data_IF_405851594057
#
_entry.id   IF_405851594057
#
_cell.length_a   1.000
_cell.length_b   1.000
_cell.length_c   1.000
_cell.angle_alpha   90.00
_cell.angle_beta   90.00
_cell.angle_gamma   90.00
#
_symmetry.space_group_name_H-M   'P 1'
#
loop_
_entity.id
_entity.type
_entity.pdbx_description
1 polymer ?
#
# COMPACT_ATOMS: atom_id res chain seq x y z
N UNK A 1 29.03 14.03 -58.69
CA UNK A 1 28.43 12.52 -57.67
C UNK A 1 29.30 12.93 -56.28
N UNK A 2 30.61 12.07 -56.14
CA UNK A 2 31.71 12.00 -55.60
C UNK A 2 31.69 13.63 -54.37
N UNK A 3 31.29 14.36 -54.61
CA UNK A 3 31.70 16.01 -53.73
C UNK A 3 30.19 15.89 -53.13
N UNK A 4 29.23 15.67 -53.52
CA UNK A 4 27.50 14.97 -52.89
C UNK A 4 27.53 14.22 -51.79
N UNK A 5 28.08 13.19 -52.07
CA UNK A 5 28.21 11.64 -51.71
C UNK A 5 29.41 12.00 -50.01
N UNK A 6 29.90 13.44 -50.32
CA UNK A 6 31.22 13.28 -49.06
C UNK A 6 30.55 14.30 -48.41
N UNK A 7 29.40 15.19 -48.69
CA UNK A 7 28.69 15.99 -48.33
C UNK A 7 27.87 15.48 -47.17
N UNK A 8 26.60 14.68 -47.85
CA UNK A 8 26.36 13.64 -47.12
C UNK A 8 26.96 13.06 -45.80
N UNK A 9 28.03 12.03 -46.21
CA UNK A 9 28.42 11.70 -45.04
C UNK A 9 28.96 12.41 -44.32
N UNK A 10 29.14 13.56 -44.35
CA UNK A 10 29.97 14.82 -43.54
C UNK A 10 28.70 15.48 -42.25
N UNK A 11 27.47 15.41 -43.22
CA UNK A 11 26.36 16.00 -42.19
C UNK A 11 25.43 14.43 -41.63
N UNK A 12 25.37 13.65 -41.77
CA UNK A 12 25.00 11.84 -41.22
C UNK A 12 26.45 12.32 -39.68
N UNK A 13 27.60 12.35 -40.62
CA UNK A 13 28.25 12.33 -38.90
C UNK A 13 28.35 13.23 -37.79
N UNK A 14 28.05 14.81 -38.52
CA UNK A 14 27.86 15.84 -37.80
C UNK A 14 26.32 15.69 -36.91
N UNK A 15 25.65 14.84 -37.59
CA UNK A 15 24.20 14.87 -36.57
C UNK A 15 24.57 13.32 -35.69
N UNK A 16 24.68 12.34 -35.95
CA UNK A 16 25.29 11.79 -35.32
C UNK A 16 26.26 11.49 -34.19
N UNK A 17 27.07 12.67 -34.23
CA UNK A 17 28.05 13.27 -33.07
C UNK A 17 27.12 14.06 -32.02
N UNK A 18 26.09 15.38 -33.07
CA UNK A 18 25.20 16.13 -32.07
C UNK A 18 24.61 14.96 -31.04
N UNK A 19 23.71 14.26 -31.63
CA UNK A 19 22.79 13.50 -31.31
C UNK A 19 23.19 12.30 -30.07
N UNK A 20 24.92 11.98 -30.08
CA UNK A 20 25.21 11.15 -29.20
C UNK A 20 25.45 11.93 -27.82
N UNK A 21 26.14 13.51 -28.05
CA UNK A 21 26.57 14.46 -27.64
C UNK A 21 25.15 14.88 -26.64
N UNK A 22 24.03 15.06 -27.23
CA UNK A 22 23.09 15.77 -26.22
C UNK A 22 21.91 14.11 -25.82
N UNK A 23 22.37 13.05 -26.28
CA UNK A 23 21.50 12.03 -25.42
C UNK A 23 22.13 10.83 -24.83
N UNK A 24 23.08 10.80 -25.06
CA UNK A 24 24.36 9.81 -24.86
C UNK A 24 25.18 10.29 -23.17
N UNK A 25 25.18 11.53 -22.85
CA UNK A 25 26.12 12.49 -22.51
C UNK A 25 25.38 12.47 -21.12
N UNK A 26 25.73 12.29 -19.96
CA UNK A 26 25.92 12.34 -18.73
C UNK A 26 25.32 13.35 -18.33
N UNK A 27 23.93 13.63 -17.50
CA UNK A 27 23.20 14.88 -17.15
C UNK A 27 24.46 15.54 -16.14
N UNK A 28 24.56 17.07 -15.91
CA UNK A 28 24.34 17.56 -15.05
C UNK A 28 24.22 17.48 -13.42
N UNK A 29 24.72 16.44 -12.56
CA UNK A 29 23.95 16.00 -11.94
C UNK A 29 25.35 16.25 -10.16
N UNK A 30 24.24 16.85 -9.33
CA UNK A 30 25.30 17.45 -8.07
C UNK A 30 25.88 15.70 -7.15
N UNK A 31 26.97 15.93 -6.55
CA UNK A 31 27.37 15.00 -6.15
C UNK A 31 26.23 14.42 -5.38
N UNK A 32 25.50 13.03 -5.06
CA UNK A 32 24.63 12.24 -4.64
C UNK A 32 22.97 12.55 -5.38
N UNK A 33 23.41 12.72 -6.79
CA UNK A 33 22.55 12.60 -7.70
C UNK A 33 21.02 13.96 -7.05
N UNK A 34 20.14 13.54 -7.86
CA UNK A 34 19.23 14.54 -7.66
C UNK A 34 17.33 14.13 -7.28
N UNK A 35 16.97 14.78 -6.63
CA UNK A 35 15.34 13.89 -6.55
C UNK A 35 14.14 14.61 -7.56
N UNK A 36 13.52 14.08 -8.08
CA UNK A 36 13.07 14.71 -9.22
C UNK A 36 11.62 14.27 -8.73
N UNK A 37 10.34 15.33 -8.56
CA UNK A 37 9.03 15.37 -7.98
C UNK A 37 8.37 15.31 -9.22
N UNK A 38 7.82 14.52 -10.14
CA UNK A 38 6.70 14.18 -11.15
C UNK A 38 5.37 14.66 -10.36
N UNK A 39 4.52 15.55 -10.68
CA UNK A 39 3.24 15.84 -9.97
C UNK A 39 2.06 15.00 -11.38
N UNK A 40 1.24 14.93 -10.72
CA UNK A 40 0.21 13.99 -11.67
C UNK A 40 -0.30 15.10 -12.56
N UNK A 41 -0.40 14.65 -13.82
CA UNK A 41 -1.02 15.32 -14.65
C UNK A 41 0.19 16.53 -15.37
N UNK A 42 1.42 16.53 -14.73
CA UNK A 42 2.26 16.96 -15.48
C UNK A 42 2.98 16.48 -16.73
N UNK A 43 3.41 17.37 -18.05
CA UNK A 43 3.87 17.31 -18.83
C UNK A 43 5.44 16.85 -19.04
N UNK A 44 5.83 16.03 -19.99
CA UNK A 44 7.82 16.17 -20.56
C UNK A 44 8.33 17.69 -20.60
N UNK A 45 7.20 18.50 -21.11
CA UNK A 45 7.52 19.73 -21.31
C UNK A 45 7.59 20.83 -19.50
N UNK A 46 7.06 20.29 -18.63
CA UNK A 46 6.79 20.95 -17.41
C UNK A 46 7.99 20.19 -16.59
N UNK A 47 8.49 19.15 -17.23
CA UNK A 47 9.76 18.28 -16.63
C UNK A 47 10.93 19.17 -16.43
N UNK A 48 11.06 18.76 -17.85
CA UNK A 48 12.19 19.50 -18.75
C UNK A 48 12.69 21.00 -17.94
N UNK A 49 11.61 22.05 -18.41
CA UNK A 49 11.70 23.28 -17.90
C UNK A 49 12.16 23.12 -16.08
N UNK A 50 11.52 22.34 -15.38
CA UNK A 50 12.17 22.19 -14.01
C UNK A 50 13.50 21.94 -14.19
N UNK A 51 14.03 20.79 -14.73
CA UNK A 51 15.58 20.09 -15.10
C UNK A 51 16.03 21.24 -15.47
N UNK A 52 15.88 22.45 -16.23
CA UNK A 52 16.95 23.47 -17.10
C UNK A 52 16.53 24.79 -15.75
N UNK A 53 15.64 24.34 -14.94
CA UNK A 53 16.01 25.81 -14.28
C UNK A 53 16.49 25.58 -13.04
N UNK A 54 17.40 23.97 -12.96
CA UNK A 54 18.21 23.30 -12.02
C UNK A 54 19.46 23.43 -12.65
N UNK A 55 19.58 23.95 -13.57
CA UNK A 55 20.93 23.72 -14.60
C UNK A 55 21.30 22.20 -14.52
N UNK A 56 20.46 21.43 -14.17
CA UNK A 56 20.65 19.53 -14.63
C UNK A 56 20.65 19.08 -16.41
N UNK A 57 19.48 19.93 -17.12
CA UNK A 57 19.37 19.96 -18.33
C UNK A 57 19.96 21.43 -19.15
N UNK A 58 20.60 20.87 -20.13
CA UNK A 58 21.34 22.50 -20.49
C UNK A 58 20.30 23.22 -21.59
N UNK A 59 19.11 22.42 -22.06
CA UNK A 59 18.15 23.67 -22.72
C UNK A 59 16.63 22.12 -22.54
N UNK A 60 15.65 23.01 -22.13
CA UNK A 60 13.95 21.85 -22.06
C UNK A 60 13.66 21.36 -23.23
N UNK A 61 14.16 21.72 -24.50
CA UNK A 61 13.30 21.40 -25.41
C UNK A 61 14.20 20.07 -25.95
N UNK A 62 15.38 19.50 -25.15
CA UNK A 62 16.46 18.41 -25.63
C UNK A 62 15.57 17.26 -24.98
N UNK A 63 14.89 17.13 -23.80
CA UNK A 63 14.53 16.38 -23.27
C UNK A 63 12.62 15.95 -24.25
N UNK A 64 12.25 17.59 -24.60
CA UNK A 64 10.87 17.03 -25.19
C UNK A 64 11.33 16.53 -26.82
N UNK A 65 12.33 17.13 -27.49
CA UNK A 65 12.69 16.45 -28.54
C UNK A 65 13.14 15.02 -28.85
N UNK A 66 13.74 14.27 -27.55
CA UNK A 66 14.15 12.91 -27.56
C UNK A 66 12.28 12.15 -27.02
N UNK A 67 11.64 12.63 -26.02
CA UNK A 67 10.57 12.26 -25.94
C UNK A 67 9.44 12.26 -27.27
N UNK A 68 9.47 12.91 -28.18
CA UNK A 68 8.49 13.04 -29.49
C UNK A 68 9.39 11.70 -30.49
N UNK A 69 10.45 11.93 -30.61
CA UNK A 69 11.67 11.00 -31.41
C UNK A 69 11.36 9.97 -30.82
N UNK A 70 10.68 9.63 -30.19
CA UNK A 70 10.87 8.08 -29.45
C UNK A 70 9.08 7.56 -28.98
N UNK A 71 8.16 8.40 -29.48
CA UNK A 71 7.41 8.53 -29.27
C UNK A 71 6.51 8.35 -27.59
N UNK A 72 7.64 8.54 -26.83
CA UNK A 72 7.29 8.40 -25.24
C UNK A 72 7.15 9.98 -24.56
N UNK A 73 6.94 11.30 -25.52
CA UNK A 73 6.18 12.22 -24.64
C UNK A 73 4.95 12.17 -23.51
N UNK A 74 4.05 11.21 -24.27
CA UNK A 74 2.76 10.71 -23.40
C UNK A 74 2.42 10.21 -22.06
N UNK A 75 4.29 8.91 -21.82
CA UNK A 75 4.06 7.92 -21.91
C UNK A 75 4.83 8.32 -20.11
N UNK A 76 4.93 9.15 -19.65
CA UNK A 76 5.84 9.87 -18.57
C UNK A 76 4.65 9.53 -17.36
N UNK A 77 4.83 8.77 -16.12
CA UNK A 77 4.38 8.91 -14.92
C UNK A 77 4.56 9.75 -13.84
N UNK A 78 4.01 9.91 -13.37
CA UNK A 78 4.02 10.88 -11.83
C UNK A 78 4.74 9.84 -11.16
N UNK A 79 5.07 10.68 -9.79
CA UNK A 79 6.39 10.01 -8.81
C UNK A 79 7.39 10.51 -8.69
N UNK A 80 7.78 10.18 -7.51
CA UNK A 80 9.68 10.98 -7.04
C UNK A 80 10.66 9.67 -7.75
N UNK A 81 11.35 10.52 -8.34
CA UNK A 81 12.66 9.85 -9.15
C UNK A 81 13.81 10.28 -8.58
N UNK A 82 14.93 9.28 -8.27
CA UNK A 82 16.14 9.39 -7.77
C UNK A 82 16.90 9.29 -8.93
N UNK A 83 17.73 10.25 -9.71
CA UNK A 83 18.31 10.34 -11.05
C UNK A 83 20.03 10.55 -10.03
N UNK A 84 20.56 8.82 -10.51
CA UNK A 84 21.58 9.28 -10.08
C UNK A 84 22.80 9.69 -10.46
N UNK A 85 23.66 10.03 -10.34
CA UNK A 85 25.34 10.45 -11.18
C UNK A 85 25.68 9.79 -11.89
N UNK A 86 25.70 10.06 -13.45
CA UNK A 86 26.02 9.74 -14.68
C UNK A 86 24.65 9.02 -15.44
N UNK A 87 23.76 9.40 -14.76
CA UNK A 87 22.45 9.02 -15.76
C UNK A 87 22.15 10.45 -17.51
N UNK A 88 21.84 9.40 -18.13
CA UNK A 88 22.22 10.22 -19.64
C UNK A 88 20.67 10.45 -19.51
N UNK A 89 20.48 11.56 -20.61
CA UNK A 89 19.06 12.30 -20.80
C UNK A 89 18.66 10.97 -21.58
N UNK A 90 18.77 9.90 -22.08
CA UNK A 90 17.90 8.45 -22.54
C UNK A 90 17.15 7.79 -21.24
N UNK A 91 18.51 7.42 -20.43
CA UNK A 91 17.99 6.73 -19.08
C UNK A 91 17.29 7.82 -18.31
N UNK A 92 17.34 8.57 -18.56
CA UNK A 92 16.46 9.92 -17.39
C UNK A 92 14.82 9.82 -18.06
N UNK A 93 14.79 10.07 -19.45
CA UNK A 93 13.47 9.47 -20.10
C UNK A 93 12.94 7.83 -19.66
N UNK A 94 13.81 7.10 -19.95
CA UNK A 94 14.02 5.74 -19.71
C UNK A 94 12.75 5.22 -18.41
N UNK A 95 13.68 6.31 -17.14
CA UNK A 95 13.15 5.63 -16.09
C UNK A 95 11.54 6.64 -15.54
N UNK A 96 11.28 8.27 -16.40
CA UNK A 96 10.21 9.06 -16.27
C UNK A 96 8.82 7.98 -16.61
N UNK A 97 9.19 7.12 -17.92
CA UNK A 97 7.97 6.58 -19.06
C UNK A 97 8.22 5.09 -18.34
N UNK A 98 8.97 3.90 -17.59
CA UNK A 98 9.13 2.91 -17.33
C UNK A 98 8.41 3.19 -15.76
N UNK A 99 8.39 4.55 -15.57
CA UNK A 99 8.50 4.81 -13.80
C UNK A 99 8.64 3.86 -12.38
N UNK A 100 10.16 4.40 -12.76
CA UNK A 100 11.17 3.82 -11.64
C UNK A 100 11.34 4.89 -10.96
N UNK A 101 10.04 5.13 -10.04
CA UNK A 101 9.85 5.98 -9.25
C UNK A 101 10.59 5.30 -7.64
N UNK A 102 11.58 6.31 -7.09
CA UNK A 102 11.68 6.02 -5.97
C UNK A 102 10.49 5.22 -4.82
N UNK A 103 10.80 4.16 -4.13
CA UNK A 103 9.49 3.73 -3.48
C UNK A 103 9.65 3.37 -2.26
N UNK A 104 8.76 4.24 -1.12
CA UNK A 104 8.39 4.04 0.13
C UNK A 104 7.92 2.82 0.22
N UNK A 105 7.68 2.17 1.38
CA UNK A 105 6.67 1.06 1.92
C UNK A 105 6.70 1.63 3.26
N UNK A 106 5.16 0.95 3.64
CA UNK A 106 4.71 1.20 5.24
C UNK A 106 4.06 -0.69 5.50
N UNK A 107 4.88 -1.30 6.30
CA UNK A 107 4.13 -2.15 6.93
C UNK A 107 2.96 -2.33 7.68
N UNK A 108 1.90 -3.39 6.97
CA UNK A 108 0.61 -3.29 7.44
C UNK A 108 1.14 -4.73 8.90
N UNK A 109 1.42 -4.56 9.67
CA UNK A 109 1.39 -5.98 10.24
C UNK A 109 0.16 -7.01 11.25
N UNK A 110 0.77 -7.55 10.75
CA UNK A 110 -0.76 -9.05 11.38
C UNK A 110 -1.13 -9.05 12.29
N UNK A 111 -2.04 -9.10 12.81
CA UNK A 111 -2.87 -8.71 14.63
C UNK A 111 -2.98 -7.06 15.15
N UNK A 112 -2.56 -6.20 14.30
CA UNK A 112 -2.67 -4.85 14.82
C UNK A 112 -4.32 -4.56 14.37
N UNK A 113 -4.51 -3.74 15.39
CA UNK A 113 -5.51 -3.10 15.13
C UNK A 113 -5.88 -2.29 14.23
N UNK A 114 -6.93 -1.65 14.08
CA UNK A 114 -7.03 -0.30 12.82
C UNK A 114 -6.44 0.84 13.45
N UNK A 115 -6.68 1.16 14.67
CA UNK A 115 -5.93 2.24 15.29
C UNK A 115 -4.48 2.40 15.35
N UNK A 116 -4.31 0.76 15.43
CA UNK A 116 -2.40 0.87 14.94
C UNK A 116 -2.24 1.71 13.51
N UNK A 117 -2.90 0.78 12.95
CA UNK A 117 -2.84 0.92 11.40
C UNK A 117 -2.93 2.39 11.29
N UNK A 118 -3.98 3.47 11.74
CA UNK A 118 -3.86 4.90 11.51
C UNK A 118 -2.87 5.20 12.30
N UNK A 119 -2.04 5.13 12.83
CA UNK A 119 -1.25 5.46 13.88
C UNK A 119 -0.11 5.14 13.41
N UNK A 120 0.28 3.93 12.43
CA UNK A 120 1.53 4.14 11.93
C UNK A 120 1.48 4.90 10.54
N UNK A 121 0.23 4.85 9.68
CA UNK A 121 -0.05 5.79 8.42
C UNK A 121 0.07 7.27 9.13
N UNK A 122 0.15 7.85 10.36
CA UNK A 122 -0.34 9.41 10.84
C UNK A 122 1.34 9.40 10.89
N UNK A 123 2.61 8.44 11.30
CA UNK A 123 3.86 8.39 11.54
C UNK A 123 4.46 8.60 10.52
N UNK A 124 4.06 8.12 9.42
CA UNK A 124 4.83 8.21 8.02
C UNK A 124 5.05 9.55 7.25
N UNK A 125 6.18 10.11 7.59
CA UNK A 125 6.19 11.30 6.73
C UNK A 125 5.57 11.83 5.46
N UNK A 126 6.17 10.86 4.57
CA UNK A 126 5.89 10.52 3.03
C UNK A 126 4.59 10.33 2.46
N UNK A 127 3.94 10.28 3.35
CA UNK A 127 2.06 10.29 2.86
C UNK A 127 1.61 11.29 3.69
N UNK A 128 0.74 11.54 2.63
CA UNK A 128 0.00 12.96 2.75
C UNK A 128 -1.36 12.42 3.19
N UNK A 129 -1.65 12.97 4.19
CA UNK A 129 -2.98 12.62 5.29
C UNK A 129 -4.35 13.35 4.68
N UNK A 130 -5.29 12.71 4.31
CA UNK A 130 -6.40 13.32 3.52
C UNK A 130 -7.60 12.60 4.96
N UNK A 131 -7.71 11.37 5.05
CA UNK A 131 -8.65 11.10 5.85
C UNK A 131 -8.34 10.30 6.79
N UNK A 132 -7.56 10.89 8.12
CA UNK A 132 -7.08 9.82 9.17
C UNK A 132 -7.48 10.78 9.73
N UNK A 133 -7.87 11.71 9.68
CA UNK A 133 -8.60 12.66 10.88
C UNK A 133 -10.26 13.09 10.90
N UNK A 134 -10.70 12.04 9.29
CA UNK A 134 -12.03 12.18 9.56
C UNK A 134 -12.18 11.47 10.58
N UNK A 135 -13.80 10.69 10.91
CA UNK A 135 -14.28 9.88 11.72
C UNK A 135 -14.23 8.66 10.89
N UNK A 136 -14.30 7.33 11.65
CA UNK A 136 -14.12 6.25 10.55
C UNK A 136 -14.98 5.72 9.79
N UNK A 137 -16.15 6.22 9.88
CA UNK A 137 -17.14 6.32 8.92
C UNK A 137 -17.49 7.38 7.77
N UNK A 138 -16.78 8.62 7.60
CA UNK A 138 -16.61 8.94 6.69
C UNK A 138 -15.13 8.66 6.07
N UNK A 139 -14.09 8.12 6.97
CA UNK A 139 -12.94 7.53 6.20
C UNK A 139 -13.28 6.22 5.40
N UNK A 140 -13.95 5.75 5.76
CA UNK A 140 -14.86 4.09 5.15
C UNK A 140 -15.71 4.26 3.92
N UNK A 141 -16.59 5.93 4.34
CA UNK A 141 -17.30 6.27 2.84
C UNK A 141 -16.33 6.91 1.55
N UNK A 142 -15.06 7.46 2.29
CA UNK A 142 -14.01 7.53 1.12
C UNK A 142 -13.51 6.57 0.75
N UNK A 143 -13.47 5.69 0.87
CA UNK A 143 -12.40 4.57 -0.20
C UNK A 143 -13.83 3.56 -0.27
N UNK A 144 -15.07 3.86 -0.34
CA UNK A 144 -16.22 3.28 -0.93
C UNK A 144 -16.61 2.04 -0.47
N UNK A 145 -16.69 2.20 0.87
CA UNK A 145 -17.17 1.03 2.53
C UNK A 145 -17.81 1.32 3.20
N UNK A 146 -18.77 2.64 2.76
CA UNK A 146 -19.53 3.43 3.41
C UNK A 146 -20.20 2.68 4.67
N UNK A 147 -20.53 1.44 4.67
CA UNK A 147 -21.62 0.98 5.84
C UNK A 147 -21.01 -0.13 7.16
N UNK A 148 -19.58 -0.46 6.37
CA UNK A 148 -18.75 -1.21 7.28
C UNK A 148 -17.93 -0.27 8.78
N UNK A 149 -17.71 -0.53 9.51
CA UNK A 149 -17.08 -0.71 10.86
C UNK A 149 -15.12 -1.18 10.09
N UNK A 150 -14.43 -0.31 10.34
CA UNK A 150 -12.93 -0.13 9.71
C UNK A 150 -11.99 -1.49 10.42
N UNK A 151 -12.40 -1.94 11.45
CA UNK A 151 -11.17 -3.32 12.32
C UNK A 151 -11.66 -4.56 11.53
N UNK A 152 -10.61 -4.98 10.95
CA UNK A 152 -10.24 -6.09 10.57
C UNK A 152 -9.98 -5.86 8.79
N UNK A 153 -10.49 -5.03 8.47
CA UNK A 153 -10.97 -4.53 6.63
C UNK A 153 -9.77 -4.16 6.18
N UNK A 154 -8.97 -4.14 6.43
CA UNK A 154 -7.13 -3.91 6.08
C UNK A 154 -6.16 -5.00 5.56
N UNK A 155 -5.64 -5.06 5.07
CA UNK A 155 -4.65 -6.96 4.67
C UNK A 155 -3.72 -6.35 5.13
N UNK A 156 -2.82 -7.14 6.11
CA UNK A 156 -1.53 -7.11 6.55
C UNK A 156 -0.43 -7.31 5.26
N UNK A 157 -0.02 -6.45 4.84
CA UNK A 157 1.41 -6.55 3.86
C UNK A 157 2.05 -5.85 3.94
N UNK A 158 3.26 -5.33 3.14
CA UNK A 158 3.96 -4.71 2.90
C UNK A 158 3.42 -3.62 1.70
N UNK A 159 3.21 -2.66 1.77
CA UNK A 159 2.34 -1.48 0.59
C UNK A 159 3.57 -0.64 0.10
N UNK A 160 3.95 -0.58 -0.80
CA UNK A 160 4.64 -0.06 -1.86
C UNK A 160 4.22 1.17 -2.26
N UNK A 161 4.85 2.50 -1.93
CA UNK A 161 3.68 3.42 -2.66
C UNK A 161 4.91 4.94 -3.42
N UNK A 162 4.72 5.88 -3.77
CA UNK A 162 5.22 6.95 -4.53
C UNK A 162 5.52 7.78 -3.26
N UNK A 163 6.46 8.76 -2.61
CA UNK A 163 6.25 9.82 -2.18
C UNK A 163 5.00 10.46 -2.23
N UNK A 164 4.67 11.02 -1.23
CA UNK A 164 3.26 12.43 -1.38
C UNK A 164 1.93 11.24 -2.07
N UNK A 165 1.92 9.72 -2.16
CA UNK A 165 0.79 9.22 -2.00
C UNK A 165 -0.25 9.57 -0.88
N UNK A 166 -1.38 9.36 -1.00
CA UNK A 166 -2.32 9.62 0.15
C UNK A 166 -2.75 8.48 0.72
N UNK A 167 -2.53 8.42 1.96
CA UNK A 167 -3.33 7.65 3.30
C UNK A 167 -4.07 7.11 2.48
N UNK A 168 -5.50 7.42 1.81
CA UNK A 168 -6.95 7.29 1.27
C UNK A 168 -6.76 5.95 -0.10
N UNK A 169 -5.72 6.42 -0.64
CA UNK A 169 -5.06 5.68 -1.69
C UNK A 169 -4.43 4.32 -0.92
N UNK A 170 -3.91 4.48 0.09
CA UNK A 170 -3.13 3.14 0.63
C UNK A 170 -4.18 2.27 1.42
N UNK A 171 -5.32 2.99 2.22
CA UNK A 171 -5.88 2.36 2.81
C UNK A 171 -7.08 1.86 1.65
N UNK A 172 -7.64 2.11 0.90
CA UNK A 172 -8.04 1.62 -0.03
C UNK A 172 -8.01 0.36 -1.05
N UNK A 173 -6.36 0.34 -1.22
CA UNK A 173 -5.48 -0.67 -1.62
C UNK A 173 -5.61 -2.15 -0.63
N UNK A 174 -5.26 -1.68 0.43
CA UNK A 174 -5.66 -2.40 1.70
C UNK A 174 -6.97 -2.92 2.02
N UNK A 175 -8.06 -2.47 1.81
CA UNK A 175 -8.99 -3.06 1.73
C UNK A 175 -9.41 -3.54 0.81
N UNK A 176 -9.21 -3.62 -0.54
CA UNK A 176 -9.56 -4.13 -1.52
C UNK A 176 -8.94 -5.84 -1.41
N UNK A 177 -7.67 -5.90 -1.03
CA UNK A 177 -6.58 -6.67 -1.15
C UNK A 177 -7.49 -7.40 0.19
N UNK A 178 -8.04 -6.88 1.47
CA UNK A 178 -8.61 -7.77 1.88
C UNK A 178 -9.85 -8.59 1.72
N UNK A 179 -10.67 -8.09 1.12
CA UNK A 179 -11.90 -8.19 0.08
C UNK A 179 -11.73 -9.20 -1.28
N UNK A 180 -10.80 -9.35 -1.62
CA UNK A 180 -10.13 -10.37 -2.41
C UNK A 180 -9.90 -11.58 -1.71
N UNK A 181 -9.10 -11.27 -0.97
CA UNK A 181 -8.68 -13.03 -0.04
C UNK A 181 -9.63 -13.30 0.87
N UNK A 182 -10.29 -12.30 1.64
CA UNK A 182 -11.82 -13.31 2.59
C UNK A 182 -12.60 -13.54 1.19
N UNK A 183 -12.81 -12.96 -0.18
CA UNK A 183 -14.08 -13.22 -0.82
C UNK A 183 -13.55 -14.91 -1.47
N UNK A 184 -12.23 -15.20 -1.73
CA UNK A 184 -11.74 -16.11 -1.92
C UNK A 184 -11.53 -16.98 -1.24
N UNK A 185 -11.12 -17.25 0.08
CA UNK A 185 -11.22 -18.17 1.73
C UNK A 185 -12.82 -18.20 1.45
N UNK A 186 -13.75 -17.42 1.57
CA UNK A 186 -15.34 -18.16 1.61
C UNK A 186 -15.59 -18.72 0.48
N UNK A 187 -15.27 -18.53 -0.47
CA UNK A 187 -15.97 -19.59 -1.34
C UNK A 187 -15.19 -21.07 -1.77
N UNK A 188 -14.06 -21.15 -0.96
CA UNK A 188 -13.01 -22.83 -0.80
C UNK A 188 -13.59 -22.97 0.48
N UNK A 189 -14.55 -22.40 1.33
CA UNK A 189 -14.72 -23.26 2.73
C UNK A 189 -14.86 -24.38 2.92
N UNK A 190 -14.74 -25.22 3.91
CA UNK A 190 -15.16 -26.23 4.56
C UNK A 190 -16.91 -26.09 4.23
N UNK A 191 -17.61 -27.15 3.56
CA UNK A 191 -19.12 -27.38 4.06
C UNK A 191 -19.62 -27.74 5.74
N UNK A 192 -20.47 -26.91 6.09
CA UNK A 192 -21.23 -26.95 7.75
C UNK A 192 -20.42 -26.47 8.65
N UNK A 193 -19.60 -25.04 8.43
CA UNK A 193 -19.20 -24.16 9.04
C UNK A 193 -20.57 -23.99 9.68
N UNK A 194 -20.43 -23.17 10.70
CA UNK A 194 -21.17 -22.37 11.32
C UNK A 194 -21.09 -20.96 11.49
N UNK A 195 -21.22 -20.45 10.63
CA UNK A 195 -20.47 -19.23 9.76
C UNK A 195 -21.57 -18.96 8.73
N UNK A 196 -22.22 -17.54 9.00
CA UNK A 196 -23.16 -17.76 7.97
C UNK A 196 -22.84 -16.11 6.71
N UNK A 197 -21.31 -15.78 6.96
CA UNK A 197 -21.08 -14.70 6.06
C UNK A 197 -19.17 -14.68 6.12
N UNK A 198 -19.31 -14.16 5.26
CA UNK A 198 -17.63 -13.99 5.00
C UNK A 198 -16.97 -13.07 6.17
N UNK A 199 -17.66 -11.79 6.57
CA UNK A 199 -17.30 -11.21 7.47
C UNK A 199 -17.36 -11.80 8.85
N UNK A 200 -18.10 -13.29 9.07
CA UNK A 200 -18.12 -13.92 10.19
C UNK A 200 -16.75 -14.23 10.34
N UNK A 201 -16.31 -15.26 8.98
CA UNK A 201 -15.28 -16.07 9.13
C UNK A 201 -14.32 -15.16 9.34
N UNK A 202 -13.99 -13.62 9.15
CA UNK A 202 -12.97 -12.65 8.95
C UNK A 202 -13.05 -12.11 10.75
N UNK A 203 -14.39 -12.07 11.33
CA UNK A 203 -14.54 -11.58 12.96
C UNK A 203 -13.52 -12.83 13.37
N UNK A 204 -13.84 -14.80 12.97
CA UNK A 204 -12.91 -15.59 13.54
C UNK A 204 -11.55 -15.45 13.20
N UNK A 205 -11.17 -15.27 12.28
CA UNK A 205 -9.92 -15.45 11.99
C UNK A 205 -9.23 -13.91 12.79
N UNK A 206 -10.15 -13.24 12.90
CA UNK A 206 -9.15 -11.88 13.76
C UNK A 206 -8.71 -12.64 15.07
N UNK A 207 -9.85 -13.48 15.83
CA UNK A 207 -9.57 -14.08 17.25
C UNK A 207 -8.19 -15.24 17.22
N UNK A 208 -8.56 -15.98 16.11
CA UNK A 208 -7.61 -17.12 15.91
C UNK A 208 -5.89 -16.19 15.94
N UNK A 209 -5.93 -14.88 14.64
CA UNK A 209 -4.48 -14.67 14.74
C UNK A 209 -4.27 -14.03 15.76
N UNK A 210 -5.04 -13.34 17.21
CA UNK A 210 -5.02 -12.70 18.17
C UNK A 210 -4.46 -13.50 19.12
N UNK A 211 -4.48 -14.67 19.00
CA UNK A 211 -4.33 -16.04 20.16
C UNK A 211 -3.24 -16.93 20.05
N UNK A 212 -2.67 -16.75 18.83
CA UNK A 212 -1.45 -17.75 18.56
C UNK A 212 -0.41 -17.15 17.33
N UNK A 213 0.77 -16.37 17.65
CA UNK A 213 1.75 -16.15 16.45
C UNK A 213 2.42 -17.76 15.69
N UNK A 214 2.09 -18.47 15.98
CA UNK A 214 2.81 -20.11 15.46
C UNK A 214 1.52 -20.24 14.53
N UNK A 215 2.05 -20.12 13.41
CA UNK A 215 1.29 -20.46 11.72
C UNK A 215 0.47 -21.99 12.27
N UNK A 216 1.07 -23.15 12.64
CA UNK A 216 1.09 -24.22 12.73
C UNK A 216 -0.24 -24.91 13.75
N UNK A 217 -0.23 -24.09 14.67
CA UNK A 217 -1.45 -24.08 15.87
C UNK A 217 -2.76 -23.41 15.41
N UNK A 218 -2.81 -22.49 14.17
CA UNK A 218 -4.03 -21.77 13.72
C UNK A 218 -5.40 -23.23 13.18
N UNK A 219 -5.01 -23.69 12.76
CA UNK A 219 -6.15 -24.52 12.35
C UNK A 219 -6.87 -25.85 13.60
N UNK A 220 -5.86 -25.36 14.48
CA UNK A 220 -6.21 -26.28 15.95
C UNK A 220 -7.14 -25.34 16.88
N UNK A 221 -6.78 -24.03 16.44
CA UNK A 221 -7.31 -22.93 17.31
C UNK A 221 -8.72 -22.84 16.72
N UNK A 222 -8.73 -22.65 15.39
CA UNK A 222 -9.81 -22.72 14.70
C UNK A 222 -11.15 -23.85 14.99
N UNK A 223 -10.26 -25.05 14.60
CA UNK A 223 -11.20 -25.73 14.86
C UNK A 223 -12.21 -26.00 16.58
N UNK A 224 -10.89 -25.64 17.65
CA UNK A 224 -11.72 -25.29 18.52
C UNK A 224 -12.86 -24.07 18.75
N UNK A 225 -12.73 -22.94 18.22
CA UNK A 225 -13.98 -21.95 18.10
C UNK A 225 -14.59 -22.63 17.03
N UNK A 226 -14.61 -22.80 16.10
CA UNK A 226 -15.55 -23.87 15.28
C UNK A 226 -16.78 -24.68 16.14
N UNK A 227 -16.08 -25.96 16.69
CA UNK A 227 -16.68 -26.32 17.57
C UNK A 227 -17.47 -26.13 18.58
N UNK A 228 -17.05 -25.02 19.50
CA UNK A 228 -17.69 -24.15 20.13
C UNK A 228 -18.76 -23.50 19.59
N UNK A 229 -18.70 -22.62 18.65
CA UNK A 229 -19.82 -22.55 17.89
C UNK A 229 -20.97 -23.12 17.54
N UNK A 230 -20.72 -24.47 17.07
CA UNK A 230 -21.21 -25.67 16.72
C UNK A 230 -22.51 -25.83 17.73
N UNK A 231 -21.57 -26.01 19.49
CA UNK A 231 -22.05 -26.20 20.33
C UNK A 231 -22.84 -25.32 20.87
N UNK A 232 -22.83 -23.60 20.84
CA UNK A 232 -23.66 -23.16 20.96
C UNK A 232 -23.07 -22.42 22.66
N UNK A 233 -21.47 -22.99 22.62
CA UNK A 233 -20.74 -22.64 23.99
C UNK A 233 -20.23 -21.08 23.40
N UNK A 234 -20.14 -20.34 25.12
CA UNK A 234 -18.58 -19.55 24.96
C UNK A 234 -17.76 -19.45 23.94
N UNK A 235 -17.03 -18.65 23.35
CA UNK A 235 -15.78 -18.47 23.43
C UNK A 235 -14.62 -18.68 24.01
N UNK A 236 -14.83 -17.73 25.02
CA UNK A 236 -13.79 -17.44 26.19
C UNK A 236 -12.64 -17.10 25.80
N UNK A 237 -12.15 -16.53 24.71
CA UNK A 237 -10.80 -15.54 24.69
C UNK A 237 -10.62 -14.25 25.11
N UNK A 238 -9.70 -14.20 25.50
CA UNK A 238 -8.97 -13.31 26.52
C UNK A 238 -8.66 -12.06 25.23
N UNK A 239 -8.33 -12.27 24.36
CA UNK A 239 -8.26 -11.18 23.30
C UNK A 239 -9.17 -10.44 22.61
N UNK A 240 -10.36 -10.97 22.42
CA UNK A 240 -11.75 -10.06 22.68
C UNK A 240 -12.21 -9.31 23.67
N UNK A 241 -11.61 -9.73 24.85
CA UNK A 241 -12.22 -9.38 26.19
C UNK A 241 -10.93 -7.76 26.17
N UNK A 242 -10.20 -7.91 26.05
CA UNK A 242 -8.81 -7.43 26.06
C UNK A 242 -9.06 -5.89 24.76
N UNK A 243 -9.84 -6.51 23.59
CA UNK A 243 -10.20 -5.41 22.94
C UNK A 243 -11.04 -4.52 23.14
N UNK A 244 -12.50 -5.23 23.76
CA UNK A 244 -13.26 -4.67 24.21
C UNK A 244 -12.92 -3.45 25.31
N UNK A 245 -11.98 -3.51 25.91
CA UNK A 245 -11.24 -3.48 27.21
C UNK A 245 -10.65 -1.65 26.28
N UNK A 246 -10.17 -1.85 25.48
CA UNK A 246 -8.89 -0.85 24.43
C UNK A 246 -8.12 -0.02 25.47
N UNK A 247 -8.24 0.78 25.20
CA UNK A 247 -7.17 1.45 26.06
C UNK A 247 -6.78 2.05 27.13
N UNK A 248 -7.70 1.46 27.64
CA UNK A 248 -7.67 1.00 29.18
C UNK A 248 -7.74 -0.01 29.98
N UNK A 249 -6.85 -0.94 29.23
CA UNK A 249 -6.33 -1.93 29.22
C UNK A 249 -4.57 -1.77 29.82
N UNK A 250 -4.68 -1.99 30.99
CA UNK A 250 -3.18 -2.02 31.86
C UNK A 250 -2.27 -3.03 31.46
N UNK A 251 -2.38 -4.22 30.88
CA UNK A 251 -1.36 -5.28 30.50
C UNK A 251 -2.06 -6.41 31.35
N UNK A 252 -2.75 -6.30 32.35
CA UNK A 252 -3.45 -7.44 33.13
C UNK A 252 -4.79 -7.70 33.37
N UNK A 253 -5.35 -8.57 32.72
CA UNK A 253 -6.89 -9.04 32.73
C UNK A 253 -6.87 -9.81 33.95
N UNK A 254 -8.31 -9.03 34.80
CA UNK A 254 -8.53 -9.17 36.01
C UNK A 254 -9.89 -9.94 35.48
N UNK A 255 -10.48 -10.83 36.79
CA UNK A 255 -11.68 -11.56 36.73
C UNK A 255 -12.92 -10.61 36.91
N UNK A 256 -13.11 -9.42 37.49
CA UNK A 256 -13.62 -8.04 36.72
C UNK A 256 -13.96 -7.90 35.76
N UNK A 257 -13.06 -8.01 34.70
CA UNK A 257 -13.07 -7.97 33.28
C UNK A 257 -13.41 -9.00 32.43
N UNK A 258 -13.57 -10.25 33.04
CA UNK A 258 -14.14 -11.17 32.66
C UNK A 258 -15.55 -11.58 32.89
N UNK A 259 -16.26 -10.96 34.04
CA UNK A 259 -17.44 -11.03 34.51
C UNK A 259 -18.35 -9.95 34.05
N UNK A 260 -17.59 -8.70 33.34
CA UNK A 260 -18.51 -7.71 33.32
C UNK A 260 -18.58 -7.64 31.67
N UNK A 261 -20.33 -7.36 31.88
CA UNK A 261 -21.37 -7.58 30.46
C UNK A 261 -20.35 -6.64 29.39
N UNK A 262 -20.29 -6.74 28.20
CA UNK A 262 -19.77 -5.98 26.81
C UNK A 262 -20.21 -6.77 25.79
N UNK A 263 -20.21 -6.07 24.62
CA UNK A 263 -20.57 -6.31 23.68
C UNK A 263 -18.81 -7.82 22.96
N UNK A 264 -17.42 -6.96 23.21
CA UNK A 264 -16.91 -8.12 23.01
C UNK A 264 -17.00 -9.13 24.46
N UNK A 265 -16.98 -9.29 24.98
CA UNK A 265 -16.86 -10.42 26.11
C UNK A 265 -17.41 -11.58 26.13
N UNK A 266 -16.49 -12.33 25.49
CA UNK A 266 -16.90 -14.04 24.99
C UNK A 266 -16.94 -15.18 26.09
N UNK A 267 -16.33 -14.38 27.29
CA UNK A 267 -17.05 -15.24 28.43
C UNK A 267 -18.52 -15.08 29.14
N UNK A 268 -19.06 -13.62 28.46
CA UNK A 268 -20.36 -13.56 29.23
C UNK A 268 -21.84 -13.57 28.17
N UNK A 269 -20.82 -13.66 26.85
CA UNK A 269 -22.00 -13.33 25.51
C UNK A 269 -21.79 -14.45 25.02
N UNK A 270 -22.44 -15.26 24.35
CA UNK A 270 -22.16 -16.79 23.27
C UNK A 270 -22.09 -15.86 21.81
N UNK A 271 -21.63 -16.83 21.09
CA UNK A 271 -21.60 -16.11 19.66
C UNK A 271 -20.27 -15.72 19.16
N UNK A 272 -19.70 -14.94 18.16
CA UNK A 272 -19.00 -14.01 17.87
C UNK A 272 -19.16 -12.46 18.63
N UNK A 273 -17.92 -11.67 18.54
CA UNK A 273 -18.15 -10.42 18.82
C UNK A 273 -18.23 -9.63 17.51
N UNK A 274 -19.14 -8.44 17.92
CA UNK A 274 -19.96 -7.84 17.02
C UNK A 274 -19.11 -7.19 15.63
N UNK A 275 -17.77 -7.05 15.84
CA UNK A 275 -16.73 -6.96 14.57
C UNK A 275 -15.30 -8.20 15.09
N UNK A 276 -14.63 -8.00 13.74
CA UNK A 276 -13.26 -8.64 14.43
C UNK A 276 -12.72 -7.87 15.35
N UNK A 277 -11.51 -8.24 16.09
CA UNK A 277 -10.83 -7.82 17.10
C UNK A 277 -9.46 -6.71 16.39
N UNK A 278 -8.30 -7.40 15.57
CA UNK A 278 -7.75 -7.33 14.93
C UNK A 278 -7.56 -7.33 13.37
N UNK A 279 -6.30 -6.81 12.71
CA UNK A 279 -6.37 -6.91 10.99
C UNK A 279 -5.35 -8.20 10.96
N UNK A 280 -6.57 -9.21 10.82
CA UNK A 280 -5.93 -10.90 10.69
C UNK A 280 -4.90 -11.11 9.17
N UNK A 281 -3.90 -12.00 9.51
CA UNK A 281 -3.25 -12.43 8.37
C UNK A 281 -3.93 -13.37 7.13
N UNK A 282 -3.50 -13.82 6.16
CA UNK A 282 -4.09 -14.97 4.78
C UNK A 282 -4.22 -16.09 5.72
N UNK A 283 -2.81 -16.42 6.95
CA UNK A 283 -2.77 -17.80 7.16
C UNK A 283 -3.95 -18.22 8.57
N UNK A 284 -4.42 -16.85 9.06
CA UNK A 284 -5.69 -16.55 10.01
C UNK A 284 -6.93 -16.99 9.17
N UNK A 285 -6.94 -16.12 8.21
CA UNK A 285 -8.09 -16.46 7.66
C UNK A 285 -8.55 -17.59 6.66
N UNK A 286 -7.25 -18.34 6.89
CA UNK A 286 -7.44 -19.56 5.61
C UNK A 286 -7.46 -20.93 6.43
N UNK A 287 -7.04 -21.13 7.93
CA UNK A 287 -7.25 -22.13 8.73
C UNK A 287 -8.42 -22.37 9.34
#
# INVERSE_FOLDING_TARGET
MRYIAGLTLLALAVCAAAYWWAVARPLHLPPGGYALSVKPGATLRSVARDLTATDILPADWTLVALGRLTRADRAIKAGNYQIDAGTTLARLLAKLTQGDVTQSSIAIVEGWTFRDLKLALRNDTKIVKRVLDLSDAELMRSIGAAEEAPEGLFFPDTYFFADGSTDAALLARAYGTMHERLAAAWASRAPGLPLESAYEALTLASIVEKETGRAADRPLIAAVFINRLKLGMRLQTDPAVIYGIGERFDGNLRKSDLEKDHPFNTYVRAGLPPTPIALPGYAAIDA
#
